data_IF_106606159849
#
_entry.id   IF_106606159849
#
_cell.length_a   1.000
_cell.length_b   1.000
_cell.length_c   1.000
_cell.angle_alpha   90.00
_cell.angle_beta   90.00
_cell.angle_gamma   90.00
#
_symmetry.space_group_name_H-M   'P 1'
#
loop_
_entity.id
_entity.type
_entity.pdbx_description
1 polymer ?
#
# COMPACT_ATOMS: atom_id res chain seq x y z
N UNK A 1 8.29 -10.18 15.18
CA UNK A 1 6.78 -10.99 15.77
C UNK A 1 6.33 -12.11 14.50
N UNK A 2 6.85 -12.38 13.43
CA UNK A 2 6.49 -12.85 12.33
C UNK A 2 6.28 -14.49 12.19
N UNK A 3 6.96 -15.14 13.30
CA UNK A 3 7.01 -16.90 13.43
C UNK A 3 5.78 -17.42 13.35
N UNK A 4 4.24 -16.84 13.51
CA UNK A 4 3.15 -17.37 14.05
C UNK A 4 2.55 -17.27 12.38
N UNK A 5 2.66 -15.80 11.78
CA UNK A 5 1.59 -15.78 10.86
C UNK A 5 2.51 -17.30 9.25
N UNK A 6 3.90 -17.12 9.51
CA UNK A 6 4.30 -17.98 8.67
C UNK A 6 3.87 -19.86 9.08
N UNK A 7 4.13 -19.90 10.38
CA UNK A 7 3.17 -20.49 10.88
C UNK A 7 2.06 -21.48 10.33
N UNK A 8 1.21 -20.32 10.66
CA UNK A 8 0.14 -20.23 10.20
C UNK A 8 -0.58 -20.70 8.86
N UNK A 9 -0.06 -19.74 8.15
CA UNK A 9 0.60 -20.25 6.29
C UNK A 9 0.98 -21.94 6.14
N UNK A 10 1.95 -22.41 6.64
CA UNK A 10 2.69 -23.46 6.83
C UNK A 10 1.73 -24.90 7.19
N UNK A 11 0.50 -24.37 7.95
CA UNK A 11 -0.28 -25.35 8.65
C UNK A 11 -1.68 -25.87 7.50
N UNK A 12 -1.92 -24.80 7.21
CA UNK A 12 -3.50 -25.02 6.08
C UNK A 12 -2.61 -26.18 4.89
N UNK A 13 -3.95 -26.74 4.43
CA UNK A 13 -4.18 -27.10 3.03
C UNK A 13 -3.66 -26.74 2.11
N UNK A 14 -2.99 -27.09 1.06
CA UNK A 14 -3.08 -26.38 -0.29
C UNK A 14 -3.99 -25.42 -1.18
N UNK A 15 -5.04 -26.29 -0.64
CA UNK A 15 -6.39 -25.46 -1.31
C UNK A 15 -6.23 -24.14 -0.57
N UNK A 16 -6.61 -24.74 0.68
CA UNK A 16 -6.71 -23.22 2.05
C UNK A 16 -5.52 -22.45 1.57
N UNK A 17 -4.62 -22.90 1.54
CA UNK A 17 -3.48 -22.15 1.06
C UNK A 17 -3.55 -20.75 0.03
N UNK A 18 -3.90 -21.54 -1.18
CA UNK A 18 -4.26 -20.78 -2.65
C UNK A 18 -5.36 -19.64 -2.05
N UNK A 19 -6.03 -19.95 -1.77
CA UNK A 19 -8.11 -19.17 -1.21
C UNK A 19 -7.27 -17.84 -0.57
N UNK A 20 -6.67 -18.58 0.74
CA UNK A 20 -5.79 -17.38 1.62
C UNK A 20 -5.08 -15.67 0.82
N UNK A 21 -4.38 -16.92 -0.40
CA UNK A 21 -3.47 -16.22 -0.72
C UNK A 21 -4.03 -15.16 -1.74
N UNK A 22 -5.16 -15.85 -2.42
CA UNK A 22 -5.97 -14.93 -3.14
C UNK A 22 -6.82 -14.12 -2.41
N UNK A 23 -7.07 -14.18 -1.38
CA UNK A 23 -8.53 -13.38 -0.22
C UNK A 23 -7.64 -12.32 0.42
N UNK A 24 -5.58 -12.42 0.45
CA UNK A 24 -5.10 -11.67 0.50
C UNK A 24 -4.87 -10.60 -0.14
N UNK A 25 -4.53 -10.78 -1.57
CA UNK A 25 -4.42 -10.30 -2.80
C UNK A 25 -5.36 -9.29 -2.99
N UNK A 26 -6.52 -10.17 -3.07
CA UNK A 26 -8.21 -8.89 -3.28
C UNK A 26 -7.94 -7.90 -2.07
N UNK A 27 -7.64 -8.11 -0.86
CA UNK A 27 -7.43 -7.36 0.24
C UNK A 27 -6.47 -6.16 0.00
N UNK A 28 -5.19 -6.59 -0.46
CA UNK A 28 -3.93 -5.47 -0.92
C UNK A 28 -4.26 -4.90 -1.45
N UNK A 29 -5.15 -4.99 -3.14
CA UNK A 29 -5.37 -4.41 -4.10
C UNK A 29 -6.84 -3.50 -3.75
N UNK A 30 -7.58 -3.97 -2.50
CA UNK A 30 -8.52 -2.75 -1.78
C UNK A 30 -8.09 -2.01 -1.16
N UNK A 31 -7.05 -2.28 -0.27
CA UNK A 31 -6.17 -1.12 0.09
C UNK A 31 -5.58 -0.27 -0.63
N UNK A 32 -4.66 -0.87 -1.19
CA UNK A 32 -3.86 0.06 -2.22
C UNK A 32 -5.21 1.28 -3.21
N UNK A 33 -6.32 0.81 -3.66
CA UNK A 33 -6.80 1.55 -4.24
C UNK A 33 -7.61 2.60 -3.71
N UNK A 34 -7.86 2.25 -1.99
CA UNK A 34 -8.36 3.06 -0.88
C UNK A 34 -7.38 4.14 -0.86
N UNK A 35 -6.00 3.30 -1.01
CA UNK A 35 -4.96 4.81 -1.14
C UNK A 35 -4.30 5.83 -2.10
N UNK A 36 -4.96 4.77 -2.99
CA UNK A 36 -4.45 5.80 -4.73
C UNK A 36 -5.71 6.97 -4.11
N UNK A 37 -6.93 6.72 -4.15
CA UNK A 37 -8.36 7.90 -4.20
C UNK A 37 -8.00 8.46 -2.80
N UNK A 38 -6.98 8.16 -1.49
CA UNK A 38 -6.68 9.42 -0.64
C UNK A 38 -5.47 9.96 -1.17
N UNK A 39 -4.47 9.62 -1.62
CA UNK A 39 -3.77 10.11 -2.59
C UNK A 39 -4.45 11.42 -3.68
N UNK A 40 -4.85 11.01 -4.64
CA UNK A 40 -5.80 11.23 -5.68
C UNK A 40 -6.42 13.00 -4.78
N UNK A 41 -7.34 12.88 -3.61
CA UNK A 41 -7.30 13.92 -2.38
C UNK A 41 -6.74 15.06 -2.51
N UNK A 42 -5.35 14.37 -1.95
CA UNK A 42 -3.91 14.77 -1.35
C UNK A 42 -3.57 15.70 -2.56
N UNK A 43 -3.72 15.28 -3.29
CA UNK A 43 -3.20 15.92 -4.67
C UNK A 43 -4.13 17.42 -5.06
N UNK A 44 -5.32 17.08 -5.00
CA UNK A 44 -6.32 18.22 -4.90
C UNK A 44 -5.71 19.34 -3.61
N UNK A 45 -4.94 19.31 -2.75
CA UNK A 45 -4.59 19.83 -1.58
C UNK A 45 -3.56 19.79 -1.57
N UNK A 46 -2.53 20.54 -2.67
CA UNK A 46 -0.95 21.07 -2.07
C UNK A 46 -0.14 21.75 -0.81
N UNK A 47 -1.52 22.07 -0.45
CA UNK A 47 -1.10 23.14 0.93
C UNK A 47 -0.45 22.23 1.95
N UNK A 48 -1.01 20.77 2.08
CA UNK A 48 -0.47 19.84 3.10
C UNK A 48 0.41 19.42 3.06
N UNK A 49 1.12 18.66 1.87
CA UNK A 49 2.41 18.28 1.81
C UNK A 49 3.50 19.44 1.86
N UNK A 50 3.25 20.32 0.90
CA UNK A 50 3.91 21.85 0.94
C UNK A 50 4.02 22.22 2.34
N UNK A 51 3.21 22.17 3.28
CA UNK A 51 3.51 22.38 5.16
C UNK A 51 4.12 21.83 5.79
N UNK A 52 4.46 20.22 4.84
CA UNK A 52 5.31 19.35 6.12
C UNK A 52 6.77 19.61 4.75
N UNK A 53 7.04 20.42 3.70
CA UNK A 53 8.35 20.70 3.42
C UNK A 53 8.52 19.90 1.97
N UNK A 54 7.98 18.96 1.32
CA UNK A 54 7.65 18.17 0.53
C UNK A 54 7.16 19.33 -0.83
N UNK A 55 7.59 19.38 -1.91
CA UNK A 55 7.62 19.87 -2.68
C UNK A 55 7.01 19.13 -3.91
N UNK A 56 6.39 18.17 -3.72
CA UNK A 56 5.79 17.40 -4.69
C UNK A 56 4.69 16.25 -3.83
N UNK A 57 3.65 15.67 -4.91
CA UNK A 57 3.46 14.80 -3.68
C UNK A 57 3.94 13.03 -4.10
N UNK A 58 4.72 13.08 -5.05
CA UNK A 58 5.60 12.38 -5.38
C UNK A 58 6.84 12.62 -4.55
N UNK A 59 7.02 13.11 -3.99
CA UNK A 59 7.85 13.54 -2.90
C UNK A 59 7.95 12.77 -1.48
N UNK A 60 6.85 13.34 -1.22
CA UNK A 60 5.53 12.98 -0.26
C UNK A 60 5.78 11.38 -0.25
N UNK A 61 4.92 10.58 -1.49
CA UNK A 61 4.71 9.53 -1.15
C UNK A 61 6.09 8.48 -0.93
N UNK A 62 6.94 9.23 -1.62
CA UNK A 62 8.49 8.28 -1.61
C UNK A 62 9.30 8.52 0.00
N UNK A 63 9.33 9.83 0.22
CA UNK A 63 9.92 10.14 1.74
C UNK A 63 8.79 9.87 2.79
N UNK A 64 7.27 10.05 3.00
CA UNK A 64 6.56 9.73 4.28
C UNK A 64 6.09 8.42 3.94
N UNK A 65 5.43 8.45 2.90
CA UNK A 65 4.85 6.84 2.51
C UNK A 65 5.83 5.50 2.82
N UNK A 66 7.10 5.83 2.56
CA UNK A 66 8.12 5.48 2.13
C UNK A 66 7.73 4.14 0.82
N UNK A 67 6.99 4.76 -0.10
CA UNK A 67 6.61 4.17 -1.35
C UNK A 67 7.81 3.93 -2.26
N UNK A 68 7.92 2.76 -3.07
CA UNK A 68 9.09 2.78 -4.11
C UNK A 68 8.64 3.70 -5.40
N UNK A 69 9.48 4.07 -5.87
CA UNK A 69 9.31 5.14 -7.23
C UNK A 69 8.74 4.68 -7.88
N UNK A 70 8.64 3.12 -8.12
CA UNK A 70 7.54 2.64 -9.45
C UNK A 70 6.35 2.15 -8.95
N UNK A 71 5.92 2.02 -7.63
CA UNK A 71 4.94 1.58 -6.54
C UNK A 71 4.29 3.50 -6.72
N UNK A 72 5.27 4.58 -6.40
CA UNK A 72 4.69 5.64 -6.58
C UNK A 72 3.74 6.31 -7.77
N UNK A 73 5.04 6.10 -8.78
CA UNK A 73 4.40 6.55 -10.18
C UNK A 73 3.29 5.57 -10.96
N UNK A 74 3.06 4.26 -10.41
CA UNK A 74 2.20 3.72 -10.61
C UNK A 74 0.52 4.01 -10.17
N UNK A 75 0.50 4.71 -9.57
CA UNK A 75 -0.67 5.31 -8.47
C UNK A 75 -1.02 6.68 -8.64
N UNK A 76 -0.02 7.62 -9.15
CA UNK A 76 -0.53 9.44 -9.51
C UNK A 76 -0.49 9.46 -10.99
#
# INVERSE_FOLDING_TARGET
MNTNILALASSLSDHDLLARVGALAGKEREASVELVAHLAALDARPALFAAEGHGSLFTYCTEVLQLSEDATCNRI
#
